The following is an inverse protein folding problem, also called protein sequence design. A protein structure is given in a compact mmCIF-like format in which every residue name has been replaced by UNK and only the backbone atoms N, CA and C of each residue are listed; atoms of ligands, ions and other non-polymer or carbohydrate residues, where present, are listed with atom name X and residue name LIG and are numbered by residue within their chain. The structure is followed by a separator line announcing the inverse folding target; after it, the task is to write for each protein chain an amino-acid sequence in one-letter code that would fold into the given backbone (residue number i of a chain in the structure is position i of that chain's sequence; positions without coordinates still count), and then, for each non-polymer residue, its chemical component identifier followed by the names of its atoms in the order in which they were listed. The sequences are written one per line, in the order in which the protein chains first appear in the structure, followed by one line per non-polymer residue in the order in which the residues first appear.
data_IF_313227115428
#
_entry.id   IF_313227115428
#
_cell.length_a   1.000
_cell.length_b   1.000
_cell.length_c   1.000
_cell.angle_alpha   90.00
_cell.angle_beta   90.00
_cell.angle_gamma   90.00
#
_symmetry.space_group_name_H-M   'P 1'
#
loop_
_entity.id
_entity.type
_entity.pdbx_description
1 polymer ?
#
# COMPACT_ATOMS: atom_id res chain seq x y z
N UNK A 1 -8.62 -16.30 -4.03
CA UNK A 1 -7.97 -14.50 -4.45
C UNK A 1 -8.87 -13.61 -3.67
N UNK A 2 -10.81 -14.04 -3.81
CA UNK A 2 -11.63 -13.20 -3.81
C UNK A 2 -12.11 -12.72 -1.79
N UNK A 3 -10.91 -13.10 -1.27
CA UNK A 3 -11.15 -13.03 0.34
C UNK A 3 -10.01 -11.86 0.32
N UNK A 4 -8.76 -11.63 -0.94
CA UNK A 4 -7.39 -10.84 -0.85
C UNK A 4 -7.97 -9.23 -0.46
N UNK A 5 -7.57 -8.63 0.21
CA UNK A 5 -7.91 -6.95 -0.03
C UNK A 5 -5.98 -6.60 -0.16
N UNK A 6 -6.22 -5.73 -1.33
CA UNK A 6 -5.06 -4.82 -1.65
C UNK A 6 -5.31 -3.36 -1.50
N UNK A 7 -4.21 -3.06 -0.59
CA UNK A 7 -4.42 -1.57 -0.50
C UNK A 7 -3.20 -1.07 -0.63
N UNK A 8 -3.60 -0.01 -1.29
CA UNK A 8 -2.54 1.01 -2.91
C UNK A 8 -2.02 2.22 -2.17
N UNK A 9 -1.16 2.51 -1.99
CA UNK A 9 -0.45 3.93 -2.02
C UNK A 9 -0.04 4.08 -2.99
N UNK A 10 -0.35 5.40 -3.94
CA UNK A 10 -0.17 5.69 -5.22
C UNK A 10 -0.40 7.13 -5.63
N UNK A 11 0.20 7.36 -6.55
CA UNK A 11 -0.43 8.60 -7.27
C UNK A 11 -1.12 8.28 -8.75
N UNK A 12 -1.09 6.96 -9.69
CA UNK A 12 -1.40 6.33 -10.32
C UNK A 12 -2.58 5.65 -10.21
N UNK A 13 -3.79 5.48 -10.68
CA UNK A 13 -4.44 4.32 -10.67
C UNK A 13 -4.40 2.94 -11.09
N UNK A 14 -3.36 2.45 -11.81
CA UNK A 14 -3.03 1.54 -12.58
C UNK A 14 -4.09 0.98 -13.25
N UNK A 15 -5.01 0.85 -13.79
CA UNK A 15 -6.54 0.37 -13.40
C UNK A 15 -6.91 0.38 -15.02
N UNK A 16 -5.60 0.57 -15.83
CA UNK A 16 -5.43 0.80 -17.40
C UNK A 16 -5.87 -0.86 -18.03
N UNK A 17 -6.37 -0.91 -19.17
CA UNK A 17 -6.54 -2.24 -19.62
C UNK A 17 -5.14 -2.50 -20.13
N UNK A 18 -4.24 -1.86 -20.72
CA UNK A 18 -3.31 -1.84 -21.14
C UNK A 18 -2.84 0.03 -21.04
N UNK A 19 -1.45 -0.05 -21.88
CA UNK A 19 -0.34 1.02 -22.38
C UNK A 19 0.52 0.29 -23.37
N UNK A 20 0.28 1.54 -24.39
CA UNK A 20 1.07 1.31 -25.34
C UNK A 20 0.74 -0.62 -25.85
N UNK A 21 -0.12 -0.90 -26.13
CA UNK A 21 -0.64 -2.27 -26.67
C UNK A 21 -0.16 -3.67 -25.74
N UNK A 22 0.51 -2.36 -24.06
CA UNK A 22 0.95 -3.72 -23.48
C UNK A 22 0.19 -3.96 -22.16
N UNK A 23 -0.81 -4.99 -22.11
CA UNK A 23 -1.73 -5.28 -21.16
C UNK A 23 -1.27 -5.41 -19.60
N UNK A 24 0.08 -5.75 -19.19
CA UNK A 24 0.90 -6.20 -18.47
C UNK A 24 2.09 -4.71 -17.92
N UNK A 25 1.69 -3.46 -18.49
CA UNK A 25 2.24 -2.82 -18.15
C UNK A 25 2.07 -2.54 -16.78
N UNK A 26 2.90 -1.69 -16.29
CA UNK A 26 3.01 -1.24 -14.71
C UNK A 26 1.75 0.20 -14.05
N UNK A 27 1.11 0.92 -15.59
CA UNK A 27 -0.06 1.55 -15.47
C UNK A 27 -1.06 0.60 -15.38
N UNK A 28 -1.01 -0.80 -15.02
CA UNK A 28 -2.06 -1.89 -15.59
C UNK A 28 -2.03 -2.75 -14.03
N UNK A 29 -1.24 -2.66 -13.27
CA UNK A 29 -0.86 -3.76 -12.01
C UNK A 29 -2.40 -3.94 -11.39
N UNK A 30 -3.01 -2.98 -10.86
CA UNK A 30 -3.92 -2.83 -10.28
C UNK A 30 -5.39 -3.61 -10.99
N UNK A 31 -5.68 -3.17 -12.08
CA UNK A 31 -6.20 -3.95 -13.32
C UNK A 31 -6.16 -5.54 -13.01
N UNK A 32 -4.67 -6.16 -13.81
CA UNK A 32 -4.32 -7.43 -13.56
C UNK A 32 -4.81 -7.44 -11.80
N UNK A 33 -4.30 -7.10 -10.87
CA UNK A 33 -4.89 -7.67 -9.79
C UNK A 33 -6.60 -7.70 -9.98
N UNK A 34 -6.96 -7.02 -9.84
CA UNK A 34 -8.95 -7.55 -10.18
C UNK A 34 -8.88 -8.60 -10.96
N UNK A 35 -8.68 -8.67 -12.18
CA UNK A 35 -8.56 -9.56 -12.92
C UNK A 35 -8.38 -11.37 -12.03
N UNK A 36 -7.16 -10.97 -11.97
CA UNK A 36 -6.69 -12.70 -11.23
C UNK A 36 -7.65 -12.76 -9.82
N UNK A 37 -8.71 -11.95 -9.60
CA UNK A 37 -9.68 -12.18 -8.64
C UNK A 37 -9.53 -11.92 -6.94
N UNK A 38 -8.95 -10.57 -7.13
CA UNK A 38 -8.73 -9.96 -5.67
C UNK A 38 -10.30 -9.31 -5.42
N UNK A 39 -10.60 -9.78 -4.57
CA UNK A 39 -11.92 -9.27 -3.81
C UNK A 39 -12.47 -7.32 -3.47
N UNK A 40 -10.73 -6.89 -3.00
CA UNK A 40 -11.05 -5.77 -2.61
C UNK A 40 -10.21 -5.26 -3.09
N UNK A 41 -10.20 -3.61 -4.04
CA UNK A 41 -8.59 -2.60 -3.60
C UNK A 41 -9.36 -1.01 -3.11
N UNK A 42 -8.19 -1.27 -2.21
CA UNK A 42 -8.28 0.03 -1.71
C UNK A 42 -7.11 0.97 -1.82
N UNK A 43 -7.77 2.30 -2.66
CA UNK A 43 -6.05 3.23 -3.33
C UNK A 43 -6.42 4.57 -2.31
N UNK A 44 -4.87 5.03 -2.11
CA UNK A 44 -4.57 6.54 -1.68
C UNK A 44 -4.41 7.09 -2.13
N UNK A 45 -3.90 8.52 -2.05
CA UNK A 45 -3.11 9.16 -3.11
C UNK A 45 -3.14 9.67 -4.43
N UNK A 46 -4.21 8.52 -5.19
CA UNK A 46 -4.54 8.89 -6.45
C UNK A 46 -4.69 9.84 -6.81
N UNK A 47 -4.12 10.88 -7.74
CA UNK A 47 -4.44 12.18 -8.53
C UNK A 47 -3.76 11.94 -10.19
N UNK A 48 -3.23 11.38 -10.75
CA UNK A 48 -3.08 10.87 -12.13
C UNK A 48 -3.69 9.67 -12.53
N UNK A 49 -4.82 10.18 -13.67
CA UNK A 49 -5.75 8.59 -13.75
C UNK A 49 -6.32 9.04 -15.17
N UNK A 50 -6.32 8.29 -15.85
CA UNK A 50 -7.30 8.38 -17.37
C UNK A 50 -8.88 8.43 -16.99
N UNK A 51 -9.67 8.89 -17.75
CA UNK A 51 -11.09 8.85 -18.24
C UNK A 51 -11.73 7.79 -17.98
N UNK A 52 -11.21 6.61 -18.05
CA UNK A 52 -11.37 5.09 -18.61
C UNK A 52 -11.15 4.67 -16.99
N UNK A 53 -9.88 4.64 -16.18
CA UNK A 53 -9.79 4.78 -14.92
C UNK A 53 -10.33 5.27 -13.85
N UNK A 54 -11.10 6.31 -14.68
CA UNK A 54 -12.14 6.80 -12.94
C UNK A 54 -13.61 6.04 -13.18
N UNK A 55 -13.76 6.06 -14.67
CA UNK A 55 -15.07 5.56 -14.83
C UNK A 55 -14.86 3.93 -14.34
N UNK A 56 -13.70 3.11 -14.45
CA UNK A 56 -13.92 1.77 -13.91
C UNK A 56 -13.72 2.24 -11.68
N UNK A 57 -13.47 3.29 -11.14
CA UNK A 57 -13.31 3.44 -10.37
C UNK A 57 -14.76 3.89 -9.36
N UNK A 58 -15.61 4.21 -10.65
CA UNK A 58 -16.92 4.58 -10.19
C UNK A 58 -17.72 3.42 -10.26
N UNK A 59 -17.66 2.30 -11.30
CA UNK A 59 -18.54 1.33 -12.04
C UNK A 59 -17.70 -0.05 -11.16
N UNK A 60 -16.62 -0.46 -10.62
CA UNK A 60 -16.68 -1.67 -10.14
C UNK A 60 -16.67 -1.80 -8.54
N UNK A 61 -17.47 -2.30 -8.01
CA UNK A 61 -17.98 -1.85 -6.27
C UNK A 61 -16.53 -2.69 -5.59
N UNK A 62 -15.95 -3.33 -6.24
CA UNK A 62 -14.38 -3.74 -5.83
C UNK A 62 -13.62 -2.76 -5.20
N UNK A 63 -13.65 -1.73 -5.73
CA UNK A 63 -12.46 -0.18 -5.52
C UNK A 63 -13.39 0.66 -4.94
N UNK A 64 -12.24 1.42 -4.07
CA UNK A 64 -12.47 2.47 -2.92
C UNK A 64 -11.50 3.25 -2.78
N UNK A 65 -11.84 4.73 -3.34
CA UNK A 65 -10.33 5.02 -4.12
C UNK A 65 -10.34 6.45 -3.37
N UNK A 66 -9.76 6.86 -2.54
CA UNK A 66 -9.29 8.70 -1.85
C UNK A 66 -8.59 8.92 -2.98
N UNK A 67 -9.08 9.91 -3.32
CA UNK A 67 -7.72 11.05 -4.40
C UNK A 67 -7.16 11.87 -3.27
N UNK A 68 -6.01 12.49 -3.75
CA UNK A 68 -5.41 12.89 -3.29
C UNK A 68 -6.02 14.48 -2.66
N UNK A 69 -6.59 15.08 -4.16
CA UNK A 69 -7.12 16.36 -3.83
C UNK A 69 -8.04 16.93 -2.54
N UNK A 70 -8.77 15.68 -2.42
CA UNK A 70 -9.96 15.57 -1.39
C UNK A 70 -8.97 15.46 0.23
N UNK A 71 -7.50 14.65 0.26
CA UNK A 71 -7.45 13.99 1.38
C UNK A 71 -6.14 15.24 1.67
N UNK A 72 -5.91 16.04 0.71
CA UNK A 72 -5.17 16.37 0.89
C UNK A 72 -5.16 18.50 0.99
N UNK A 73 -6.75 18.65 0.79
CA UNK A 73 -7.74 19.71 0.58
C UNK A 73 -7.49 20.34 2.01
N UNK A 74 -7.07 21.49 1.81
CA UNK A 74 -7.03 22.84 3.07
C UNK A 74 -8.35 22.81 4.13
N UNK A 75 -9.32 22.91 3.75
CA UNK A 75 -10.78 22.58 4.31
C UNK A 75 -11.58 21.21 4.83
N UNK A 76 -11.12 20.06 4.27
CA UNK A 76 -11.79 18.70 4.69
C UNK A 76 -11.00 17.77 4.94
N UNK A 77 -9.96 18.16 4.03
CA UNK A 77 -8.69 16.86 4.30
C UNK A 77 -8.54 16.40 5.40
N UNK A 78 -8.80 16.72 6.85
CA UNK A 78 -9.08 16.01 7.82
C UNK A 78 -9.51 14.86 7.70
N UNK A 79 -11.19 15.36 7.36
CA UNK A 79 -12.11 14.58 7.75
C UNK A 79 -12.07 13.11 6.76
N UNK A 80 -11.59 13.45 5.46
CA UNK A 80 -11.42 12.66 4.52
C UNK A 80 -10.13 11.56 4.74
N UNK A 81 -9.09 11.82 5.52
CA UNK A 81 -8.12 11.43 5.96
C UNK A 81 -8.58 10.85 7.29
N UNK A 82 -9.30 11.21 7.99
CA UNK A 82 -9.78 10.61 8.84
C UNK A 82 -10.90 8.91 8.56
N UNK A 83 -11.70 9.56 7.67
CA UNK A 83 -12.47 7.88 6.79
C UNK A 83 -11.67 7.48 6.54
N UNK A 84 -10.36 7.46 5.70
CA UNK A 84 -9.44 6.55 5.25
C UNK A 84 -9.25 5.53 6.05
N UNK A 85 -8.39 5.95 7.15
CA UNK A 85 -8.02 5.43 8.32
C UNK A 85 -8.84 4.69 8.74
N UNK A 86 -10.03 4.87 9.40
CA UNK A 86 -11.27 3.98 9.80
C UNK A 86 -11.88 3.22 8.91
N UNK A 87 -12.17 3.67 7.86
CA UNK A 87 -12.23 2.41 6.62
C UNK A 87 -11.24 1.00 6.63
N UNK A 88 -9.59 1.82 7.08
CA UNK A 88 -8.89 0.72 6.81
C UNK A 88 -9.21 -0.41 8.88
N UNK A 89 -9.44 0.06 9.53
CA UNK A 89 -9.56 -0.47 10.28
C UNK A 89 -10.87 -1.62 10.48
N UNK A 90 -11.79 -1.59 9.51
CA UNK A 90 -12.65 -2.34 9.14
C UNK A 90 -11.95 -3.16 7.95
N UNK A 91 -10.90 -3.15 7.44
CA UNK A 91 -10.72 -4.83 7.10
C UNK A 91 -10.16 -6.31 7.56
N UNK A 92 -10.49 -6.80 6.71
CA UNK A 92 -11.00 -8.27 7.40
C UNK A 92 -9.85 -9.15 6.60
N UNK A 93 -9.34 -10.22 7.27
CA UNK A 93 -8.55 -11.17 6.37
C UNK A 93 -7.43 -10.90 5.61
N UNK A 94 -6.96 -11.63 4.74
CA UNK A 94 -5.17 -11.17 3.96
C UNK A 94 -5.34 -10.14 3.15
N UNK A 95 -4.23 -9.70 3.50
CA UNK A 95 -3.93 -7.99 2.75
C UNK A 95 -2.84 -8.10 2.15
N UNK A 96 -2.86 -7.70 0.73
CA UNK A 96 -1.52 -7.07 0.33
C UNK A 96 -1.51 -5.77 0.35
N UNK A 97 -0.24 -4.55 1.18
CA UNK A 97 0.05 -4.02 1.26
C UNK A 97 1.07 -3.32 -0.28
N UNK A 98 0.79 -2.84 -1.37
CA UNK A 98 1.75 -2.09 -2.36
C UNK A 98 2.02 -0.31 -1.73
N UNK A 99 2.84 -0.03 -2.05
CA UNK A 99 2.98 1.50 -2.08
C UNK A 99 4.55 1.67 -3.22
N UNK A 100 4.11 2.71 -3.86
CA UNK A 100 4.41 2.85 -5.33
C UNK A 100 4.94 4.43 -4.26
N UNK A 101 6.16 4.94 -4.39
CA UNK A 101 6.47 5.74 -3.74
C UNK A 101 6.23 7.28 -4.25
N UNK A 102 5.91 7.62 -5.68
CA UNK A 102 5.40 8.56 -6.25
C UNK A 102 3.75 9.04 -5.48
N UNK A 103 3.17 7.84 -4.79
CA UNK A 103 1.90 8.20 -3.56
C UNK A 103 2.28 9.49 -2.92
N UNK A 104 3.73 9.47 -2.26
CA UNK A 104 4.21 10.59 -2.07
C UNK A 104 4.29 11.60 -2.64
N UNK A 105 4.15 13.23 -1.93
CA UNK A 105 4.71 14.74 -2.43
C UNK A 105 5.96 14.60 -3.36
N UNK A 106 6.19 15.08 -4.75
CA UNK A 106 7.25 14.57 -5.88
C UNK A 106 8.40 15.56 -4.96
N UNK A 107 7.99 16.37 -4.21
CA UNK A 107 9.48 17.48 -3.46
C UNK A 107 10.13 16.61 -2.52
N UNK A 108 9.13 15.23 -1.83
CA UNK A 108 9.48 14.51 -1.03
C UNK A 108 10.50 13.44 -1.82
N UNK A 109 9.77 12.99 -2.73
CA UNK A 109 10.53 11.53 -3.54
C UNK A 109 10.31 12.02 -5.21
N UNK A 110 11.55 13.21 -5.27
CA UNK A 110 11.62 13.25 -6.79
C UNK A 110 12.34 12.51 -7.42
N UNK A 111 12.40 11.26 -6.89
CA UNK A 111 13.82 10.15 -7.61
C UNK A 111 12.94 8.75 -7.48
N UNK A 112 11.41 9.47 -8.78
CA UNK A 112 10.79 8.54 -9.34
C UNK A 112 10.03 8.58 -10.93
N UNK A 113 9.72 7.58 -11.72
CA UNK A 113 9.43 7.63 -12.98
C UNK A 113 8.50 8.59 -13.06
N UNK A 114 7.42 8.85 -12.66
CA UNK A 114 6.54 9.56 -12.70
C UNK A 114 5.96 10.53 -11.30
N UNK A 115 6.95 11.04 -11.00
CA UNK A 115 6.58 12.15 -10.18
C UNK A 115 5.14 13.37 -10.06
N UNK A 116 4.34 12.84 -9.59
CA UNK A 116 3.17 14.05 -9.13
C UNK A 116 3.24 15.15 -8.39
N UNK A 117 3.37 16.33 -8.39
CA UNK A 117 2.12 16.78 -7.15
C UNK A 117 1.64 16.92 -6.21
N UNK A 118 1.21 17.35 -5.37
CA UNK A 118 -0.02 16.77 -4.13
C UNK A 118 -0.22 15.96 -3.82
N UNK A 119 0.69 14.81 -3.48
CA UNK A 119 0.90 13.84 -2.86
C UNK A 119 0.65 13.58 -1.70
N UNK A 120 1.01 12.37 -0.75
CA UNK A 120 0.55 12.21 0.94
C UNK A 120 2.11 12.65 1.34
N UNK A 121 1.97 13.05 2.77
CA UNK A 121 2.97 13.48 3.65
C UNK A 121 3.93 12.03 3.96
N UNK A 122 4.95 12.14 4.32
CA UNK A 122 5.54 11.11 5.04
C UNK A 122 5.00 10.14 5.72
N UNK A 123 4.62 11.34 7.25
CA UNK A 123 3.28 10.42 8.19
C UNK A 123 2.32 10.22 7.83
N UNK A 124 1.33 10.64 6.66
CA UNK A 124 0.36 10.18 6.49
C UNK A 124 0.54 8.48 5.84
N UNK A 125 1.79 8.40 5.19
CA UNK A 125 2.21 7.25 5.09
C UNK A 125 2.48 6.37 5.80
N UNK A 126 2.75 6.69 6.99
CA UNK A 126 2.97 5.77 8.39
C UNK A 126 1.53 5.62 8.91
N UNK A 127 1.15 6.45 9.48
CA UNK A 127 -0.31 6.39 9.42
C UNK A 127 -1.66 5.48 9.01
N UNK A 128 -1.13 5.34 7.57
CA UNK A 128 -1.63 4.25 6.80
C UNK A 128 -1.15 2.48 7.06
N UNK A 129 0.13 2.60 7.26
CA UNK A 129 0.83 1.32 7.73
C UNK A 129 0.41 1.10 9.25
N UNK A 130 0.18 2.09 9.91
CA UNK A 130 0.40 1.84 11.12
C UNK A 130 -1.11 0.95 11.36
N UNK A 131 -2.58 2.16 10.52
CA UNK A 131 -3.90 1.66 11.33
C UNK A 131 -3.71 0.48 10.07
N UNK A 132 -3.08 -0.24 9.06
CA UNK A 132 -3.47 -1.61 8.69
C UNK A 132 -3.22 -2.77 9.65
N UNK A 133 -1.71 -2.34 10.03
CA UNK A 133 -1.50 -3.12 11.26
C UNK A 133 -2.25 -3.22 12.19
N UNK A 134 -2.79 -2.03 12.76
CA UNK A 134 -3.26 -2.26 13.75
C UNK A 134 -4.93 -2.53 13.50
N UNK A 135 -5.60 -2.72 12.98
CA UNK A 135 -6.73 -3.35 12.36
C UNK A 135 -7.35 -4.55 12.74
N UNK A 136 -8.09 -5.09 13.69
CA UNK A 136 -8.21 -6.03 14.52
C UNK A 136 -8.29 -7.30 13.83
N UNK A 137 -8.94 -7.48 12.46
CA UNK A 137 -8.95 -8.69 11.96
C UNK A 137 -8.28 -8.72 10.19
N UNK A 138 -7.48 -7.70 10.20
CA UNK A 138 -6.72 -7.73 8.92
C UNK A 138 -5.26 -8.38 9.29
N UNK A 139 -4.56 -9.05 8.19
CA UNK A 139 -3.21 -9.74 8.50
C UNK A 139 -2.61 -9.44 6.91
N UNK A 140 -1.68 -8.17 7.14
CA UNK A 140 -1.08 -7.72 6.18
C UNK A 140 0.23 -9.33 6.03
N UNK A 141 -0.31 -10.07 4.74
CA UNK A 141 0.73 -11.14 4.00
C UNK A 141 1.80 -11.23 3.40
N UNK A 142 1.93 -10.17 2.89
CA UNK A 142 2.95 -9.19 1.87
C UNK A 142 2.83 -7.35 1.76
N UNK A 143 3.75 -7.43 1.53
CA UNK A 143 3.79 -6.09 0.98
C UNK A 143 5.49 -5.56 0.15
N UNK A 144 5.19 -4.57 -0.75
CA UNK A 144 6.32 -4.15 -1.09
C UNK A 144 6.36 -2.79 -1.41
N UNK A 145 7.42 -2.44 -1.50
CA UNK A 145 7.73 -0.35 -2.00
C UNK A 145 8.57 -0.73 -3.39
N UNK A 146 7.95 -0.05 -4.47
CA UNK A 146 8.30 0.07 -5.60
C UNK A 146 8.75 1.22 -6.34
N UNK A 147 8.20 1.46 -7.65
CA UNK A 147 9.12 2.88 -8.53
C UNK A 147 9.73 3.52 -7.88
N UNK A 148 11.11 3.41 -7.03
CA UNK A 148 12.37 4.08 -6.88
C UNK A 148 13.40 3.76 -8.17
N UNK A 149 13.82 4.89 -8.62
CA UNK A 149 14.67 5.38 -9.76
C UNK A 149 15.84 5.69 -8.95
N UNK A 150 17.10 5.45 -8.63
CA UNK A 150 18.25 5.50 -7.96
C UNK A 150 18.89 6.78 -8.75
N UNK A 151 19.16 7.74 -7.54
CA UNK A 151 19.63 8.91 -7.87
C UNK A 151 21.02 9.38 -7.20
N UNK A 152 22.44 9.88 -7.89
CA UNK A 152 23.66 9.99 -7.12
C UNK A 152 23.26 11.14 -5.91
N UNK A 153 22.56 12.38 -6.84
CA UNK A 153 22.99 13.74 -6.13
C UNK A 153 21.75 13.74 -4.79
N UNK A 154 20.67 13.21 -5.00
CA UNK A 154 19.49 13.14 -3.99
C UNK A 154 18.93 11.62 -3.53
N UNK A 155 19.75 11.51 -2.39
CA UNK A 155 19.21 10.19 -1.56
C UNK A 155 18.22 10.11 -1.45
N UNK A 156 17.19 11.13 -1.23
CA UNK A 156 16.19 11.38 0.18
C UNK A 156 14.69 10.35 -0.55
N UNK A 157 14.52 9.96 -1.68
CA UNK A 157 13.94 8.98 -2.29
C UNK A 157 14.06 7.59 -1.97
N UNK A 158 14.95 7.13 -1.57
CA UNK A 158 15.64 6.01 -1.55
C UNK A 158 15.49 5.86 0.21
N UNK A 159 16.17 6.81 0.57
CA UNK A 159 15.72 6.86 2.07
C UNK A 159 14.78 7.02 2.89
N UNK A 160 13.88 7.43 2.03
CA UNK A 160 12.02 7.26 2.31
C UNK A 160 11.80 6.15 2.28
N UNK A 161 12.26 5.42 0.81
CA UNK A 161 11.35 3.96 0.33
C UNK A 161 11.99 3.11 1.75
N UNK A 162 13.43 2.95 2.00
CA UNK A 162 13.82 2.45 3.00
C UNK A 162 13.07 2.75 4.53
N UNK A 163 13.12 3.83 5.22
CA UNK A 163 12.43 4.14 6.09
C UNK A 163 10.85 3.76 5.83
N UNK A 164 10.03 3.60 5.14
CA UNK A 164 8.81 2.78 4.75
C UNK A 164 8.34 1.33 4.63
N UNK A 165 10.01 0.82 4.23
CA UNK A 165 10.22 -0.76 4.06
C UNK A 165 10.35 -1.26 5.39
N UNK A 166 11.33 -0.60 5.90
CA UNK A 166 11.82 -0.91 7.55
C UNK A 166 10.55 -0.88 8.76
N UNK A 167 9.49 0.12 8.24
CA UNK A 167 8.05 0.48 9.24
C UNK A 167 7.11 -0.93 8.89
N UNK A 168 7.56 -1.14 7.49
CA UNK A 168 6.08 -2.65 7.37
C UNK A 168 6.70 -3.85 7.97
N UNK A 169 8.39 -3.64 7.81
CA UNK A 169 9.01 -5.16 8.20
C UNK A 169 8.65 -4.92 9.83
N UNK A 170 8.90 -4.01 10.70
CA UNK A 170 9.05 -3.96 12.17
C UNK A 170 7.27 -3.99 12.56
N UNK A 171 6.85 -3.54 11.74
CA UNK A 171 4.91 -3.96 11.96
C UNK A 171 4.81 -5.30 11.75
N UNK A 172 5.10 -6.14 10.67
CA UNK A 172 4.53 -7.12 10.61
C UNK A 172 5.39 -8.53 11.60
N UNK A 173 6.70 -7.55 12.30
CA UNK A 173 7.19 -8.27 13.07
C UNK A 173 6.81 -8.12 14.31
N UNK A 174 5.81 -6.99 14.70
CA UNK A 174 4.73 -7.05 15.93
C UNK A 174 4.10 -8.01 15.72
N UNK A 175 3.07 -7.83 14.47
CA UNK A 175 2.09 -8.35 14.04
C UNK A 175 2.11 -9.61 14.27
N UNK A 176 2.96 -10.62 13.85
CA UNK A 176 3.40 -12.17 13.97
C UNK A 176 3.45 -12.23 15.51
N UNK A 177 4.65 -11.45 16.46
CA UNK A 177 4.68 -11.84 18.18
C UNK A 177 3.24 -11.97 18.83
N UNK A 178 2.12 -10.93 18.00
CA UNK A 178 1.28 -11.42 19.01
C UNK A 178 -0.04 -11.75 18.64
N UNK A 179 0.65 -12.89 17.22
CA UNK A 179 -0.40 -13.88 17.03
C UNK A 179 -1.43 -13.88 15.89
N UNK A 180 -1.25 -12.76 15.21
CA UNK A 180 -2.05 -11.88 14.15
C UNK A 180 -2.87 -13.33 13.31
N UNK A 181 -1.52 -14.02 13.03
CA UNK A 181 -1.33 -15.07 11.77
C UNK A 181 -2.71 -15.68 12.16
N UNK A 182 -2.96 -16.15 13.38
CA UNK A 182 -3.86 -17.39 13.33
C UNK A 182 -5.46 -16.66 13.67
N UNK A 183 -5.41 -15.19 13.27
CA UNK A 183 -6.71 -15.00 12.55
C UNK A 183 -7.34 -15.16 10.81
N UNK A 184 -5.93 -15.99 10.18
CA UNK A 184 -6.26 -16.18 8.94
C UNK A 184 -7.12 -18.05 8.70
N UNK A 185 -7.16 -18.72 10.46
CA UNK A 185 -7.35 -20.10 10.23
C UNK A 185 -5.84 -20.87 10.60
N UNK A 186 -6.33 -21.74 10.81
CA UNK A 186 -5.05 -23.21 9.96
C UNK A 186 -5.53 -23.50 8.98
N UNK A 187 -4.81 -22.75 7.79
CA UNK A 187 -4.76 -23.41 6.45
C UNK A 187 -4.19 -24.96 6.82
N UNK A 188 -4.60 -25.80 6.23
CA UNK A 188 -4.10 -27.21 6.02
C UNK A 188 -3.00 -27.24 5.20
N UNK A 189 -2.15 -27.00 5.33
CA UNK A 189 -0.67 -26.86 3.99
C UNK A 189 0.80 -25.62 4.46
N UNK A 190 0.37 -24.95 5.18
CA UNK A 190 1.12 -24.02 5.31
C UNK A 190 2.12 -24.33 6.24
N UNK A 191 3.95 -24.70 5.10
CA UNK A 191 4.95 -24.15 5.65
C UNK A 191 4.77 -23.26 6.80
N UNK A 192 5.10 -23.91 8.26
CA UNK A 192 5.39 -23.37 9.33
C UNK A 192 6.92 -22.40 9.02
N UNK A 193 6.95 -21.31 9.03
CA UNK A 193 8.62 -20.60 8.83
C UNK A 193 9.10 -21.15 9.88
N UNK A 194 10.70 -21.66 9.57
CA UNK A 194 11.45 -21.95 10.33
C UNK A 194 11.68 -20.99 11.65
N UNK A 195 11.85 -21.07 12.31
CA UNK A 195 12.31 -20.66 13.91
C UNK A 195 13.10 -19.49 13.20
N UNK A 196 13.24 -18.05 13.54
CA UNK A 196 14.02 -17.11 13.13
C UNK A 196 15.44 -17.01 13.69
N UNK A 197 16.21 -17.24 12.72
CA UNK A 197 17.95 -17.40 12.69
C UNK A 197 18.57 -16.75 14.21
N UNK A 198 19.20 -17.42 14.93
CA UNK A 198 19.54 -16.66 16.10
C UNK A 198 20.39 -15.90 16.19
N UNK A 199 20.79 -15.03 14.79
CA UNK A 199 21.52 -13.76 14.64
C UNK A 199 20.49 -12.84 15.44
N UNK A 200 18.82 -12.69 15.28
CA UNK A 200 18.19 -11.73 15.75
C UNK A 200 18.07 -12.28 17.49
N UNK A 201 18.48 -13.26 18.24
CA UNK A 201 17.96 -13.25 19.34
C UNK A 201 18.40 -12.50 20.19
N UNK A 202 19.69 -12.10 19.95
CA UNK A 202 21.01 -11.17 20.98
C UNK A 202 21.04 -9.96 20.63
N UNK A 203 20.05 -9.38 19.62
CA UNK A 203 20.61 -7.58 19.70
C UNK A 203 19.09 -6.80 20.05
N UNK A 204 18.02 -7.58 21.01
CA UNK A 204 16.94 -6.78 21.56
C UNK A 204 16.75 -6.95 23.13
N UNK A 205 18.65 -6.90 23.98
CA UNK A 205 18.78 -6.86 25.27
C UNK A 205 19.41 -5.55 25.51
N UNK A 206 19.58 -4.90 25.26
CA UNK A 206 20.78 -3.32 25.20
C UNK A 206 19.06 -2.36 25.51
#
# INVERSE_FOLDING_TARGET
MSNLTVVQIDAHGDLRSELDEEPYSHACAAARALDAGVGQLMQVGIRAFSKEEHERMLSDDRITTFFAQNTQSPFQGTEHWQAWLDLLHTVEGPVHLTVDIDGLDGSLVPATGTPVPGGLNFWQVQQTIQALFDAPKAVVVSADVNEIVPQKDTPLTQFTAAMIATKIVASHAKARRNGRWNLLGETKGTVRPTSMPTIFRNSIKE
#
